data_IF_966134667635
#
_entry.id   IF_966134667635
#
_cell.length_a   1.000
_cell.length_b   1.000
_cell.length_c   1.000
_cell.angle_alpha   90.00
_cell.angle_beta   90.00
_cell.angle_gamma   90.00
#
_symmetry.space_group_name_H-M   'P 1'
#
loop_
_entity.id
_entity.type
_entity.pdbx_description
1 polymer ?
#
# COMPACT_ATOMS: atom_id res chain seq x y z
N UNK A 1 -12.40 12.11 11.02
CA UNK A 1 -10.80 11.72 11.14
C UNK A 1 -10.78 11.61 12.66
N UNK A 2 -10.14 10.31 12.92
CA UNK A 2 -9.31 10.07 14.35
C UNK A 2 -8.11 10.94 14.39
N UNK A 3 -7.57 11.33 13.81
CA UNK A 3 -6.20 12.28 13.61
C UNK A 3 -6.63 13.40 14.32
N UNK A 4 -7.72 14.03 13.22
CA UNK A 4 -8.05 15.25 13.63
C UNK A 4 -8.44 15.28 15.25
N UNK A 5 -9.33 14.19 15.63
CA UNK A 5 -9.83 14.32 16.55
C UNK A 5 -9.28 14.22 17.69
N UNK A 6 -7.71 13.75 18.21
CA UNK A 6 -7.04 13.42 18.80
C UNK A 6 -5.98 14.31 19.04
N UNK A 7 -5.52 15.32 18.17
CA UNK A 7 -5.42 16.39 17.51
C UNK A 7 -5.84 17.51 18.53
N UNK A 8 -7.39 17.83 18.37
CA UNK A 8 -8.13 18.17 19.27
C UNK A 8 -8.27 18.49 20.35
N UNK A 9 -8.30 17.03 21.00
CA UNK A 9 -8.14 17.06 22.69
C UNK A 9 -6.98 16.44 23.06
N UNK A 10 -5.99 17.80 22.43
CA UNK A 10 -4.31 17.67 22.97
C UNK A 10 -3.56 16.78 22.89
N UNK A 11 -3.53 15.63 22.00
CA UNK A 11 -2.98 14.32 21.88
C UNK A 11 -1.71 14.76 21.24
N UNK A 12 -0.64 14.41 21.69
CA UNK A 12 0.47 14.93 20.84
C UNK A 12 0.81 14.20 19.65
N UNK A 13 0.63 14.61 18.28
CA UNK A 13 0.78 13.89 17.07
C UNK A 13 1.99 14.42 16.12
N UNK A 14 2.93 13.37 15.55
CA UNK A 14 3.86 14.47 14.82
C UNK A 14 3.59 13.70 13.11
N UNK A 15 4.00 14.42 11.85
CA UNK A 15 4.60 13.92 10.77
C UNK A 15 4.76 12.67 10.89
N UNK A 16 4.87 11.72 10.01
CA UNK A 16 5.95 10.58 9.49
C UNK A 16 6.47 10.54 8.10
N UNK A 17 7.24 10.17 7.52
CA UNK A 17 7.21 9.57 6.10
C UNK A 17 6.47 8.31 6.41
N UNK A 18 6.00 7.66 4.96
CA UNK A 18 5.00 7.01 4.89
C UNK A 18 5.04 6.61 3.33
N UNK A 19 3.76 5.52 2.89
CA UNK A 19 4.46 5.13 1.46
C UNK A 19 3.16 5.22 0.53
N UNK A 20 3.22 5.72 -0.94
CA UNK A 20 1.77 5.64 -1.82
C UNK A 20 2.47 4.93 -3.07
N UNK A 21 1.58 4.50 -4.01
CA UNK A 21 1.32 4.19 -5.11
C UNK A 21 0.59 3.53 -5.43
N UNK A 22 0.65 2.54 -6.35
CA UNK A 22 -0.59 1.45 -7.24
C UNK A 22 -0.60 0.53 -6.44
N UNK A 23 -1.87 -0.46 -6.98
CA UNK A 23 -1.52 -2.40 -7.04
C UNK A 23 -1.49 -2.19 -8.28
N UNK A 24 -0.67 -3.38 -8.53
CA UNK A 24 -0.21 -4.16 -9.74
C UNK A 24 -0.97 -5.44 -10.10
N UNK A 25 -1.81 -5.78 -10.71
CA UNK A 25 -2.08 -7.04 -10.95
C UNK A 25 -1.41 -7.95 -12.32
N UNK A 26 -1.39 -8.88 -12.19
CA UNK A 26 -0.45 -9.94 -12.79
C UNK A 26 -1.02 -11.19 -13.24
N UNK A 27 -1.13 -12.28 -14.15
CA UNK A 27 -1.27 -13.63 -14.27
C UNK A 27 -0.49 -14.57 -13.11
N UNK A 28 -0.88 -14.87 -12.20
CA UNK A 28 -0.28 -16.05 -11.10
C UNK A 28 0.13 -16.68 -11.64
N UNK A 29 0.07 -17.74 -12.99
CA UNK A 29 1.34 -18.37 -13.67
C UNK A 29 2.32 -17.32 -13.83
N UNK A 30 2.63 -16.20 -14.51
CA UNK A 30 3.75 -15.83 -14.85
C UNK A 30 4.85 -15.91 -13.60
N UNK A 31 3.95 -15.22 -12.18
CA UNK A 31 4.87 -15.07 -11.20
C UNK A 31 5.37 -16.47 -10.72
N UNK A 32 4.59 -17.68 -11.09
CA UNK A 32 5.25 -18.79 -10.44
C UNK A 32 6.24 -19.21 -11.63
N UNK A 33 6.01 -19.00 -12.96
CA UNK A 33 6.96 -19.61 -13.87
C UNK A 33 8.66 -18.98 -13.09
N UNK A 34 8.26 -17.01 -12.89
CA UNK A 34 9.68 -16.77 -12.73
C UNK A 34 10.29 -17.04 -11.76
N UNK A 35 9.38 -17.64 -10.34
CA UNK A 35 10.33 -17.59 -9.09
C UNK A 35 10.36 -19.18 -9.14
N UNK A 36 9.61 -19.71 -9.08
CA UNK A 36 9.81 -20.97 -9.06
C UNK A 36 9.68 -22.02 -10.47
N UNK A 37 10.56 -21.63 -11.18
CA UNK A 37 10.62 -22.09 -12.77
C UNK A 37 9.45 -22.41 -13.56
N UNK A 38 10.32 -23.01 -14.76
CA UNK A 38 8.82 -23.80 -15.66
C UNK A 38 8.47 -25.79 -15.10
N UNK A 39 7.31 -25.69 -15.01
CA UNK A 39 6.56 -27.31 -15.01
C UNK A 39 6.40 -27.90 -13.19
N UNK A 40 6.81 -26.61 -12.28
CA UNK A 40 6.25 -26.99 -10.98
C UNK A 40 5.07 -26.89 -11.06
N UNK A 41 5.15 -27.63 -9.92
CA UNK A 41 3.59 -28.24 -9.57
C UNK A 41 3.17 -27.71 -8.51
N UNK A 42 2.19 -26.17 -8.65
CA UNK A 42 1.80 -25.29 -7.53
C UNK A 42 1.16 -25.75 -6.72
N UNK A 43 0.17 -26.98 -6.59
CA UNK A 43 -0.32 -28.33 -5.91
C UNK A 43 0.76 -28.61 -4.75
N UNK A 44 1.53 -28.76 -4.57
CA UNK A 44 2.74 -28.92 -3.65
C UNK A 44 3.80 -27.61 -3.34
N UNK A 45 4.39 -26.81 -3.99
CA UNK A 45 4.53 -25.44 -3.51
C UNK A 45 3.94 -24.05 -3.23
N UNK A 46 2.26 -24.59 -3.22
CA UNK A 46 2.00 -23.75 -3.26
C UNK A 46 2.36 -22.05 -4.18
N UNK A 47 0.95 -20.89 -4.57
CA UNK A 47 1.55 -19.80 -5.31
C UNK A 47 2.40 -19.31 -5.22
N UNK A 48 3.65 -18.55 -6.07
CA UNK A 48 4.83 -18.02 -5.67
C UNK A 48 4.34 -16.55 -5.25
N UNK A 49 5.08 -15.86 -4.61
CA UNK A 49 5.14 -14.67 -4.05
C UNK A 49 6.08 -13.82 -4.78
N UNK A 50 6.51 -12.35 -4.68
CA UNK A 50 8.12 -11.71 -4.65
C UNK A 50 7.87 -10.27 -3.85
N UNK A 51 8.76 -10.08 -3.86
CA UNK A 51 9.75 -9.03 -2.78
C UNK A 51 10.50 -8.14 -3.82
N UNK A 52 10.40 -7.24 -3.95
CA UNK A 52 11.22 -6.01 -5.32
C UNK A 52 11.29 -4.66 -4.48
N UNK A 53 12.46 -4.22 -4.49
CA UNK A 53 12.91 -2.77 -4.36
C UNK A 53 13.59 -2.67 -5.23
N UNK A 54 13.78 -1.24 -5.59
CA UNK A 54 14.42 -0.49 -6.80
C UNK A 54 14.86 0.47 -6.02
N UNK A 55 16.05 1.22 -6.01
CA UNK A 55 16.43 2.47 -5.89
C UNK A 55 16.54 3.87 -7.34
N UNK A 56 15.86 4.83 -7.38
CA UNK A 56 15.94 5.53 -8.74
C UNK A 56 17.25 6.22 -8.64
N UNK A 57 17.17 6.11 -9.89
CA UNK A 57 18.76 5.84 -10.99
C UNK A 57 19.64 7.34 -10.37
N UNK A 58 19.34 8.23 -9.58
CA UNK A 58 19.68 9.58 -8.59
C UNK A 58 20.28 9.37 -7.22
N UNK A 59 19.21 7.89 -6.97
CA UNK A 59 19.35 7.55 -5.41
C UNK A 59 18.30 8.21 -4.57
N UNK A 60 17.96 9.21 -4.73
CA UNK A 60 16.62 10.15 -4.17
C UNK A 60 15.26 9.54 -3.60
N UNK A 61 15.17 8.69 -4.41
CA UNK A 61 13.99 7.99 -4.06
C UNK A 61 13.66 6.11 -4.23
N UNK A 62 12.86 5.13 -4.11
CA UNK A 62 12.99 4.07 -4.37
C UNK A 62 11.42 3.64 -4.60
N UNK A 63 11.26 2.84 -5.27
CA UNK A 63 10.22 2.01 -5.76
C UNK A 63 10.43 0.36 -4.79
N UNK A 64 9.10 0.02 -3.82
CA UNK A 64 8.96 -1.28 -3.59
C UNK A 64 8.23 -1.92 -3.70
N UNK A 65 7.86 -3.45 -3.65
CA UNK A 65 6.46 -4.04 -3.09
C UNK A 65 5.95 -4.20 -1.54
N UNK A 66 5.14 -3.87 -1.91
CA UNK A 66 4.54 -4.19 -0.30
C UNK A 66 2.99 -5.17 -0.25
N UNK A 67 3.20 -5.84 0.35
CA UNK A 67 1.40 -6.60 0.66
C UNK A 67 0.99 -7.39 -0.65
N UNK A 68 2.23 -8.30 -1.04
CA UNK A 68 1.83 -8.78 -2.02
C UNK A 68 0.49 -10.15 -1.95
N UNK A 69 0.08 -10.33 -2.73
CA UNK A 69 -1.18 -11.13 -2.43
C UNK A 69 -1.14 -12.77 -3.59
N UNK A 70 -0.51 -13.36 -3.50
CA UNK A 70 -0.98 -14.52 -4.42
C UNK A 70 -2.55 -15.04 -4.75
N UNK A 71 -2.21 -15.61 -6.10
CA UNK A 71 -3.62 -15.89 -6.13
C UNK A 71 -4.86 -15.22 -5.71
N UNK A 72 -4.17 -14.00 -5.33
CA UNK A 72 -5.37 -12.94 -4.91
C UNK A 72 -6.67 -11.77 -5.83
N UNK A 73 -7.56 -11.28 -4.57
CA UNK A 73 -8.31 -10.57 -5.71
C UNK A 73 -7.74 -8.38 -5.32
N UNK A 74 -7.86 -7.51 -5.87
CA UNK A 74 -7.99 -6.29 -5.60
C UNK A 74 -9.03 -5.97 -5.18
N UNK A 75 -9.29 -4.90 -3.87
CA UNK A 75 -10.30 -4.74 -2.72
C UNK A 75 -10.70 -3.44 -3.17
N UNK A 76 -11.80 -2.94 -3.07
CA UNK A 76 -11.57 -1.51 -2.48
C UNK A 76 -11.98 -0.88 -1.10
N UNK A 77 -11.18 0.17 -0.31
CA UNK A 77 -10.87 0.39 0.71
C UNK A 77 -10.54 1.95 1.24
N UNK A 78 -11.82 2.52 0.43
CA UNK A 78 -12.09 3.76 0.40
C UNK A 78 -13.09 3.86 1.57
N UNK A 79 -12.19 5.51 2.67
CA UNK A 79 -13.22 4.82 3.95
C UNK A 79 -13.94 6.45 4.37
N UNK A 80 -13.70 7.22 2.75
CA UNK A 80 -15.20 8.41 3.15
C UNK A 80 -15.78 8.59 1.72
N UNK A 81 -16.97 9.19 1.98
CA UNK A 81 -17.04 9.34 0.52
C UNK A 81 -16.77 10.59 -0.54
N UNK A 82 -17.05 10.05 -1.92
CA UNK A 82 -16.06 10.69 -3.01
C UNK A 82 -14.48 10.35 -3.04
N UNK A 83 -14.20 9.13 -2.21
CA UNK A 83 -12.92 9.06 -2.36
C UNK A 83 -12.53 7.74 -2.90
N UNK A 84 -11.61 7.16 -3.14
CA UNK A 84 -11.14 5.98 -3.93
C UNK A 84 -9.55 5.57 -3.34
N UNK A 85 -9.67 4.09 -3.09
CA UNK A 85 -8.54 3.90 -2.74
C UNK A 85 -8.81 2.32 -3.32
N UNK A 86 -7.05 1.55 -3.26
CA UNK A 86 -7.71 0.41 -3.77
C UNK A 86 -6.61 -0.47 -2.38
N UNK A 87 -6.91 -1.93 -1.93
CA UNK A 87 -6.12 -2.65 -1.45
C UNK A 87 -6.18 -3.95 -2.57
N UNK A 88 -5.51 -5.47 -1.84
CA UNK A 88 -5.53 -6.46 -2.15
C UNK A 88 -5.30 -7.65 -0.90
N UNK A 89 -6.41 -8.47 -1.67
CA UNK A 89 -6.40 -10.19 -0.49
C UNK A 89 -6.38 -11.26 -1.08
N UNK A 90 -5.79 -12.22 -0.43
CA UNK A 90 -5.56 -13.66 -1.02
C UNK A 90 -6.84 -14.39 0.08
N UNK A 91 -7.35 -15.20 -0.89
CA UNK A 91 -8.03 -16.45 -0.38
C UNK A 91 -7.41 -16.73 0.53
N UNK A 92 -7.67 -18.02 1.47
CA UNK A 92 -6.95 -18.96 2.40
C UNK A 92 -6.09 -19.87 1.23
N UNK A 93 -6.74 -20.00 0.26
CA UNK A 93 -5.97 -21.36 -0.71
C UNK A 93 -5.41 -20.76 -1.35
N UNK A 94 -5.19 -19.39 -2.03
CA UNK A 94 -4.49 -19.15 -2.74
C UNK A 94 -3.94 -19.07 -4.31
N UNK A 95 -4.98 -19.61 -4.55
CA UNK A 95 -5.49 -20.47 -5.89
C UNK A 95 -5.77 -19.76 -7.08
N UNK A 96 -6.53 -18.23 -6.85
CA UNK A 96 -6.41 -17.29 -7.54
C UNK A 96 -5.63 -17.56 -9.09
N UNK A 97 -6.10 -17.12 -10.22
CA UNK A 97 -5.52 -16.78 -11.34
C UNK A 97 -4.80 -15.73 -11.47
N UNK A 98 -5.01 -14.94 -10.55
CA UNK A 98 -4.16 -13.22 -10.43
C UNK A 98 -3.08 -13.13 -9.10
N UNK A 99 -2.19 -12.53 -9.51
CA UNK A 99 -0.80 -12.27 -8.32
C UNK A 99 -1.28 -10.56 -8.21
N UNK A 100 -1.89 -10.10 -6.93
CA UNK A 100 -1.30 -8.49 -7.17
C UNK A 100 -0.92 -8.02 -5.96
N UNK A 101 0.17 -6.89 -6.26
CA UNK A 101 0.88 -6.55 -5.18
C UNK A 101 0.88 -4.79 -5.07
N UNK A 102 0.95 -3.92 -3.75
CA UNK A 102 1.43 -2.55 -3.94
C UNK A 102 2.56 -2.44 -4.56
N UNK A 103 2.76 -1.37 -5.11
CA UNK A 103 4.06 -1.07 -6.16
C UNK A 103 4.03 0.38 -5.23
N UNK A 104 5.15 0.69 -4.11
CA UNK A 104 4.99 1.98 -3.65
C UNK A 104 6.46 2.97 -3.51
N UNK A 105 6.14 4.02 -3.57
CA UNK A 105 7.42 4.32 -3.11
C UNK A 105 7.34 5.57 -1.97
N UNK A 106 8.57 5.76 -1.02
CA UNK A 106 8.52 6.70 -0.10
C UNK A 106 8.12 8.08 -0.26
N UNK A 107 7.47 8.69 0.96
CA UNK A 107 7.09 9.98 0.94
C UNK A 107 7.79 10.46 2.03
N UNK A 108 8.11 11.34 1.78
CA UNK A 108 8.94 12.10 3.15
C UNK A 108 8.11 12.65 4.40
N UNK A 109 8.18 12.76 5.35
CA UNK A 109 7.67 13.55 6.33
C UNK A 109 7.70 15.32 6.14
N UNK A 110 6.57 15.91 6.67
CA UNK A 110 5.97 16.97 6.21
C UNK A 110 6.55 17.89 7.33
N UNK A 111 7.12 19.29 7.62
CA UNK A 111 6.68 20.41 8.53
C UNK A 111 5.70 20.37 9.09
N UNK A 112 4.20 20.64 8.32
CA UNK A 112 3.23 20.77 8.59
C UNK A 112 2.43 19.35 8.68
N UNK A 113 1.61 19.09 10.15
CA UNK A 113 1.17 18.06 10.68
C UNK A 113 0.28 17.25 9.53
N UNK A 114 -0.56 17.47 9.39
CA UNK A 114 -1.44 16.99 8.12
C UNK A 114 -1.26 16.81 6.80
N UNK A 115 -0.01 17.34 6.39
CA UNK A 115 -0.04 17.42 4.58
C UNK A 115 0.40 16.17 4.16
N UNK A 116 0.53 15.14 5.11
CA UNK A 116 0.83 13.63 4.37
C UNK A 116 -0.75 12.76 3.88
N UNK A 117 -1.77 13.72 4.85
CA UNK A 117 -2.90 13.00 5.20
C UNK A 117 -3.70 14.06 4.16
N UNK A 118 -3.43 15.00 3.73
CA UNK A 118 -3.88 16.16 2.62
C UNK A 118 -3.93 15.69 1.81
N UNK A 119 -2.28 15.18 1.28
CA UNK A 119 -2.02 14.63 -0.23
C UNK A 119 -2.89 13.25 -0.21
N UNK A 120 -3.37 12.33 0.92
CA UNK A 120 -3.66 11.24 0.78
C UNK A 120 -5.19 10.92 -0.16
N UNK A 121 -6.06 12.18 0.94
CA UNK A 121 -6.87 12.50 0.40
C UNK A 121 -7.61 12.80 -0.94
N UNK A 122 -6.23 13.86 -1.02
CA UNK A 122 -6.14 14.79 -2.86
C UNK A 122 -5.96 13.70 -3.91
N UNK A 123 -5.29 12.72 -3.69
CA UNK A 123 -5.12 11.92 -4.54
C UNK A 123 -6.29 10.20 -4.18
N UNK A 124 -7.15 10.30 -3.47
CA UNK A 124 -7.95 9.47 -3.56
C UNK A 124 -9.06 10.33 -4.02
N UNK A 125 -9.60 11.75 -4.11
CA UNK A 125 -10.53 12.31 -4.91
C UNK A 125 -10.39 12.15 -6.19
N UNK A 126 -9.04 12.71 -6.48
CA UNK A 126 -8.67 12.51 -7.81
C UNK A 126 -8.99 11.31 -8.81
N UNK A 127 -8.79 10.29 -8.19
CA UNK A 127 -8.78 8.65 -8.58
C UNK A 127 -10.62 8.76 -8.63
N UNK A 128 -11.37 9.19 -7.73
CA UNK A 128 -12.59 8.92 -7.77
C UNK A 128 -13.32 9.58 -8.50
N UNK A 129 -12.71 10.83 -9.02
CA UNK A 129 -13.04 11.25 -10.02
C UNK A 129 -12.47 10.59 -11.78
N UNK A 130 -11.25 10.59 -11.66
CA UNK A 130 -11.31 10.00 -12.63
C UNK A 130 -11.55 8.19 -12.99
N UNK A 131 -11.98 7.33 -12.26
CA UNK A 131 -12.83 6.69 -12.32
C UNK A 131 -14.55 6.97 -12.49
N UNK A 132 -14.42 8.24 -12.95
CA UNK A 132 -15.88 8.27 -13.18
C UNK A 132 -17.27 8.65 -11.96
N UNK A 133 -16.65 8.56 -11.07
CA UNK A 133 -17.57 9.24 -9.50
C UNK A 133 -18.59 7.89 -9.62
N UNK A 134 -18.14 6.67 -10.03
CA UNK A 134 -18.73 5.39 -10.03
C UNK A 134 -18.03 3.81 -8.94
N UNK A 135 -16.58 4.48 -8.28
CA UNK A 135 -16.07 3.56 -7.22
C UNK A 135 -15.37 2.31 -8.18
N UNK A 136 -15.30 2.45 -9.73
CA UNK A 136 -14.30 2.42 -10.53
C UNK A 136 -13.23 2.74 -10.53
N UNK A 137 -12.36 1.64 -10.32
CA UNK A 137 -10.84 1.93 -10.68
C UNK A 137 -9.99 2.63 -11.80
N UNK A 138 -9.34 3.86 -11.45
CA UNK A 138 -8.82 4.36 -12.92
C UNK A 138 -7.43 3.21 -12.87
N UNK A 139 -7.49 2.63 -14.26
CA UNK A 139 -6.39 1.33 -14.40
C UNK A 139 -5.74 2.43 -15.61
N UNK A 140 -4.37 1.65 -16.01
CA UNK A 140 -2.84 1.70 -17.05
C UNK A 140 -2.33 0.12 -16.71
N UNK A 141 -2.13 -0.14 -18.04
CA UNK A 141 -0.79 -0.88 -18.72
C UNK A 141 -0.12 -0.22 -17.94
N UNK A 142 1.32 -1.33 -17.35
CA UNK A 142 2.49 -1.10 -17.21
C UNK A 142 2.99 -0.43 -18.01
N UNK A 143 2.42 -0.85 -19.37
CA UNK A 143 3.71 -0.26 -20.77
C UNK A 143 3.00 1.08 -21.31
N UNK A 144 1.62 1.30 -20.90
CA UNK A 144 0.97 2.41 -21.35
C UNK A 144 1.29 3.49 -20.38
N UNK A 145 1.37 3.19 -19.04
CA UNK A 145 2.34 4.06 -18.16
C UNK A 145 3.65 4.90 -18.27
N UNK A 146 4.50 3.64 -18.43
CA UNK A 146 5.65 4.10 -19.01
C UNK A 146 5.92 4.96 -20.47
N UNK A 147 4.80 4.78 -21.42
CA UNK A 147 4.72 5.87 -22.30
C UNK A 147 3.75 6.78 -22.11
N UNK A 148 3.35 7.07 -21.09
CA UNK A 148 2.22 8.23 -20.60
C UNK A 148 0.58 8.11 -21.20
N UNK A 149 0.60 7.19 -21.93
CA UNK A 149 -0.78 7.28 -22.80
C UNK A 149 -1.67 6.11 -22.05
N UNK A 150 -2.96 6.65 -22.44
CA UNK A 150 -4.16 6.06 -21.68
C UNK A 150 -4.25 4.59 -22.64
N UNK A 151 -4.69 3.45 -22.28
CA UNK A 151 -5.22 2.16 -22.63
C UNK A 151 -6.91 2.51 -23.61
N UNK A 152 -7.02 1.92 -24.43
CA UNK A 152 -8.05 1.98 -25.22
C UNK A 152 -9.28 0.83 -24.76
N UNK A 153 -8.50 -0.34 -24.62
CA UNK A 153 -8.82 -1.47 -23.72
C UNK A 153 -8.03 -1.92 -23.09
N UNK A 154 -8.63 -2.26 -21.52
CA UNK A 154 -7.81 -2.86 -20.48
C UNK A 154 -8.05 -4.37 -20.47
N UNK A 155 -6.82 -5.07 -20.10
CA UNK A 155 -7.34 -6.38 -19.79
C UNK A 155 -8.46 -6.89 -18.73
N UNK A 156 -8.46 -8.24 -18.58
CA UNK A 156 -9.28 -8.40 -17.54
C UNK A 156 -8.78 -7.96 -15.48
N UNK A 157 -9.58 -7.23 -15.14
CA UNK A 157 -9.06 -7.17 -13.46
C UNK A 157 -9.85 -7.89 -12.41
N UNK A 158 -9.41 -8.11 -11.40
CA UNK A 158 -10.34 -8.84 -10.22
C UNK A 158 -10.98 -7.39 -9.25
N UNK A 159 -10.51 -6.30 -9.58
CA UNK A 159 -11.42 -5.35 -8.89
C UNK A 159 -12.43 -5.60 -9.08
N UNK A 160 -13.56 -5.24 -7.75
CA UNK A 160 -14.57 -6.01 -8.11
C UNK A 160 -15.79 -4.77 -8.56
N UNK A 161 -15.46 -3.41 -8.32
CA UNK A 161 -16.16 -2.29 -8.96
C UNK A 161 -16.10 -1.86 -10.41
N UNK A 162 -15.36 -2.74 -10.68
CA UNK A 162 -14.64 -2.67 -12.42
C UNK A 162 -13.74 -1.65 -12.21
N UNK A 163 -13.03 -1.81 -13.63
CA UNK A 163 -11.73 -0.68 -13.75
C UNK A 163 -12.09 0.43 -15.02
N UNK A 164 -11.73 1.17 -14.95
CA UNK A 164 -11.44 2.37 -16.49
C UNK A 164 -10.09 2.74 -17.18
N UNK A 165 -9.85 2.81 -18.12
CA UNK A 165 -9.28 3.47 -18.72
C UNK A 165 -8.44 4.46 -18.20
N UNK A 166 -7.16 5.30 -17.62
CA UNK A 166 -6.87 6.39 -17.45
C UNK A 166 -5.32 6.72 -17.62
N UNK A 167 -5.70 8.04 -17.80
CA UNK A 167 -3.61 7.94 -18.09
C UNK A 167 -3.57 8.64 -16.57
N UNK A 168 -2.43 7.95 -15.45
CA UNK A 168 -2.13 8.25 -14.28
C UNK A 168 -1.78 9.45 -14.29
N UNK A 169 -0.83 9.61 -15.30
CA UNK A 169 0.24 10.65 -15.39
C UNK A 169 -0.61 12.40 -14.99
N UNK A 170 -1.89 12.11 -15.21
CA UNK A 170 -3.01 13.58 -15.93
C UNK A 170 -3.36 14.22 -14.34
N UNK A 171 -3.41 12.71 -13.34
CA UNK A 171 -3.92 13.63 -12.25
C UNK A 171 -2.93 13.10 -10.44
N UNK A 172 -2.50 12.22 -10.86
CA UNK A 172 -1.41 11.39 -9.95
C UNK A 172 -0.21 12.43 -9.51
N UNK A 173 0.57 12.41 -8.63
CA UNK A 173 1.44 13.46 -8.23
C UNK A 173 2.62 12.67 -9.19
N UNK A 174 3.43 13.75 -10.09
CA UNK A 174 4.58 13.33 -10.77
C UNK A 174 5.73 12.72 -10.22
N UNK A 175 5.52 12.90 -9.35
CA UNK A 175 7.44 12.24 -8.49
C UNK A 175 6.90 10.81 -8.07
N UNK A 176 5.85 10.31 -7.56
CA UNK A 176 5.39 9.00 -7.42
C UNK A 176 5.00 8.58 -8.68
N UNK A 177 4.89 9.39 -10.05
CA UNK A 177 5.07 8.31 -10.96
C UNK A 177 6.27 8.05 -11.79
N UNK A 178 6.98 9.41 -11.90
CA UNK A 178 8.65 9.08 -11.77
C UNK A 178 9.49 7.66 -11.26
N UNK A 179 8.98 8.16 -9.75
CA UNK A 179 9.64 6.93 -9.25
C UNK A 179 8.75 5.46 -9.61
N UNK A 180 7.93 5.53 -9.62
CA UNK A 180 7.26 4.30 -9.92
C UNK A 180 7.55 3.68 -11.33
N UNK A 181 7.30 4.54 -12.16
CA UNK A 181 8.14 4.43 -13.59
C UNK A 181 9.75 3.62 -13.49
N UNK A 182 10.53 4.12 -12.65
CA UNK A 182 11.87 3.34 -12.93
C UNK A 182 12.17 2.83 -11.75
N UNK A 183 10.91 2.28 -11.26
CA UNK A 183 10.79 1.13 -10.34
C UNK A 183 10.59 -0.30 -11.05
N UNK A 184 9.19 0.03 -12.13
CA UNK A 184 8.99 -0.91 -13.06
C UNK A 184 9.77 -1.62 -13.85
N UNK A 185 10.84 -0.77 -14.40
CA UNK A 185 11.87 -1.13 -15.75
C UNK A 185 12.80 -1.64 -14.69
N UNK A 186 12.84 -1.87 -13.32
CA UNK A 186 14.37 -2.35 -12.64
C UNK A 186 13.37 -3.77 -12.20
N UNK A 187 12.30 -3.66 -12.29
CA UNK A 187 11.54 -4.75 -11.80
C UNK A 187 11.07 -5.49 -13.03
N UNK A 188 11.04 -5.68 -13.96
CA UNK A 188 11.19 -6.29 -15.03
C UNK A 188 12.71 -7.32 -15.21
N UNK A 189 13.35 -6.71 -14.90
CA UNK A 189 14.76 -7.25 -15.32
C UNK A 189 14.99 -8.16 -14.24
N UNK A 190 14.26 -8.33 -12.81
CA UNK A 190 13.99 -9.43 -12.09
C UNK A 190 13.12 -10.12 -12.49
N UNK A 191 12.06 -9.90 -12.52
CA UNK A 191 10.85 -10.96 -13.47
C UNK A 191 10.52 -10.09 -14.92
N UNK A 192 10.65 -10.86 -15.61
CA UNK A 192 11.03 -10.69 -17.30
C UNK A 192 9.46 -10.87 -17.59
N UNK A 193 8.61 -9.90 -17.95
CA UNK A 193 7.16 -9.58 -18.31
C UNK A 193 6.01 -9.20 -17.37
N UNK A 194 7.25 -8.60 -16.36
CA UNK A 194 6.54 -7.79 -15.32
C UNK A 194 5.68 -6.36 -16.07
N UNK A 195 6.45 -5.43 -16.79
CA UNK A 195 5.76 -4.47 -17.61
C UNK A 195 4.77 -5.27 -18.82
N UNK A 196 4.98 -6.24 -19.65
CA UNK A 196 4.32 -6.51 -20.47
C UNK A 196 2.87 -7.20 -20.15
N UNK A 197 3.15 -7.67 -19.09
CA UNK A 197 1.73 -8.46 -18.10
C UNK A 197 0.81 -7.63 -17.30
N UNK A 198 1.66 -6.42 -16.84
CA UNK A 198 1.22 -5.91 -15.62
C UNK A 198 -0.09 -4.95 -15.64
N UNK A 199 -0.89 -5.09 -15.31
CA UNK A 199 -2.19 -3.68 -15.03
C UNK A 199 -1.88 -2.84 -13.97
N UNK A 200 -1.90 -1.60 -13.61
CA UNK A 200 -1.99 -0.88 -12.70
C UNK A 200 -3.36 -0.72 -12.24
N UNK A 201 -4.05 -0.78 -10.87
CA UNK A 201 -4.81 -0.10 -10.80
C UNK A 201 -4.89 0.67 -9.32
N UNK A 202 -5.10 1.91 -9.36
CA UNK A 202 -5.20 2.61 -8.71
C UNK A 202 -6.05 3.58 -8.00
N UNK A 203 -5.95 4.57 -6.73
CA UNK A 203 -4.46 4.05 -6.04
C UNK A 203 -4.12 3.36 -4.74
N UNK A 204 -2.71 3.35 -4.33
CA UNK A 204 -2.83 2.38 -2.80
C UNK A 204 -2.24 3.33 -2.30
N UNK A 205 -2.66 4.29 -1.28
CA UNK A 205 -2.58 5.16 -0.71
C UNK A 205 -2.63 4.82 1.02
N UNK A 206 -3.13 3.54 1.54
CA UNK A 206 -2.85 3.49 2.62
C UNK A 206 -2.29 2.03 3.20
N UNK A 207 -0.67 2.31 2.62
CA UNK A 207 0.48 1.25 3.09
C UNK A 207 0.68 1.91 4.51
N UNK A 208 0.20 2.41 4.69
CA UNK A 208 1.24 3.35 6.22
C UNK A 208 0.59 4.38 6.99
N UNK A 209 0.70 4.90 8.09
CA UNK A 209 0.32 5.94 8.11
C UNK A 209 1.50 7.13 8.30
N UNK A 210 0.70 8.43 7.41
CA UNK A 210 1.28 9.62 7.85
C UNK A 210 1.70 10.39 8.53
N UNK A 211 1.29 9.58 9.76
CA UNK A 211 1.09 10.69 11.44
C UNK A 211 1.73 9.92 12.19
N UNK A 212 1.79 10.34 13.53
CA UNK A 212 2.26 9.09 14.34
C UNK A 212 1.51 9.70 15.69
N UNK A 213 0.85 8.96 16.40
CA UNK A 213 0.80 9.46 18.17
C UNK A 213 2.01 9.26 18.92
N UNK A 214 2.22 10.34 19.33
CA UNK A 214 3.59 9.83 20.40
C UNK A 214 3.67 9.32 21.40
N UNK A 215 4.67 8.04 21.58
CA UNK A 215 4.14 7.55 23.05
C UNK A 215 5.78 7.50 23.14
N UNK A 216 6.09 7.09 24.87
CA UNK A 216 6.96 6.29 25.29
C UNK A 216 7.46 5.04 24.77
N UNK A 217 8.61 4.77 24.00
CA UNK A 217 8.63 3.77 23.48
C UNK A 217 8.47 2.29 24.31
N UNK A 218 8.84 2.52 25.43
CA UNK A 218 8.86 1.53 26.73
C UNK A 218 7.83 1.27 27.55
N UNK A 219 6.83 2.15 27.52
CA UNK A 219 5.70 1.98 28.26
C UNK A 219 3.95 1.98 27.16
N UNK A 220 4.42 2.56 26.13
CA UNK A 220 4.45 2.33 25.20
C UNK A 220 2.48 3.42 25.54
N UNK A 221 2.84 4.27 26.58
CA UNK A 221 1.41 5.11 26.57
C UNK A 221 1.99 6.43 26.11
N UNK A 222 1.06 7.28 25.47
CA UNK A 222 0.99 8.93 25.63
C UNK A 222 2.17 9.33 25.42
N UNK A 223 2.90 10.51 25.38
CA UNK A 223 4.12 11.39 25.74
C UNK A 223 3.01 12.62 26.43
N UNK A 224 1.91 12.92 26.36
CA UNK A 224 0.89 13.65 27.20
C UNK A 224 -0.31 13.33 27.24
N UNK A 225 -0.53 12.56 27.06
CA UNK A 225 -2.34 11.84 27.24
C UNK A 225 -2.04 10.44 28.23
N UNK A 226 -2.34 10.72 29.99
CA UNK A 226 -1.63 9.99 30.64
C UNK A 226 -3.40 8.76 30.44
N UNK A 227 -3.09 7.61 30.48
CA UNK A 227 -4.27 6.61 30.12
C UNK A 227 -4.20 5.72 28.73
N UNK A 228 -3.39 6.52 27.71
CA UNK A 228 -3.71 6.18 26.46
C UNK A 228 -2.21 5.44 25.70
N UNK A 229 -2.75 4.33 25.61
CA UNK A 229 -1.60 3.64 24.92
C UNK A 229 -2.06 3.40 23.71
N UNK A 230 -0.95 3.27 22.62
CA UNK A 230 -1.18 4.14 21.17
C UNK A 230 -0.47 3.13 20.55
N UNK A 231 -1.13 1.95 19.47
CA UNK A 231 -0.31 0.79 18.79
C UNK A 231 -0.53 0.61 17.74
N UNK A 232 0.36 -0.09 16.79
CA UNK A 232 0.05 -0.60 15.71
C UNK A 232 0.39 0.81 14.61
N UNK A 233 -0.09 0.20 13.58
CA UNK A 233 -0.24 1.11 12.41
C UNK A 233 -0.88 2.06 12.38
N UNK A 234 -1.82 2.39 12.33
CA UNK A 234 -2.64 3.57 12.52
C UNK A 234 -2.24 4.12 13.60
N UNK A 235 -1.78 4.02 14.64
CA UNK A 235 -0.33 4.81 15.43
C UNK A 235 0.49 5.00 15.02
N UNK A 236 0.96 4.75 14.19
CA UNK A 236 2.29 4.98 13.41
C UNK A 236 3.73 3.97 13.80
N UNK A 237 3.23 3.01 14.30
CA UNK A 237 4.33 2.18 15.26
C UNK A 237 4.29 1.07 14.10
N UNK A 238 3.49 0.49 13.45
CA UNK A 238 4.25 -0.75 12.28
C UNK A 238 3.47 -0.44 11.50
N UNK A 239 4.45 -1.33 10.28
CA UNK A 239 3.55 -1.19 8.86
C UNK A 239 3.44 -2.75 8.34
N UNK A 240 2.23 -3.10 8.68
CA UNK A 240 1.48 -4.50 8.50
C UNK A 240 0.89 -5.32 9.79
N UNK A 241 0.17 -6.34 9.32
CA UNK A 241 -0.58 -7.06 10.14
C UNK A 241 0.40 -7.63 11.37
N UNK A 242 1.35 -8.27 11.08
CA UNK A 242 2.47 -9.02 12.04
C UNK A 242 2.66 -7.80 13.41
N UNK A 243 3.81 -6.90 12.76
CA UNK A 243 4.41 -6.02 13.01
C UNK A 243 3.44 -5.05 13.97
N UNK A 244 1.88 -4.85 13.91
CA UNK A 244 0.73 -4.53 14.34
C UNK A 244 0.47 -5.23 15.80
N UNK A 245 0.10 -6.59 15.27
CA UNK A 245 0.06 -7.70 16.27
C UNK A 245 1.38 -7.74 17.10
N UNK A 246 2.69 -7.76 16.81
CA UNK A 246 3.57 -7.98 17.68
C UNK A 246 3.47 -6.61 19.04
N UNK A 247 3.13 -5.32 18.23
CA UNK A 247 3.08 -4.50 19.42
C UNK A 247 1.81 -4.50 20.12
N UNK A 248 0.54 -5.52 19.65
CA UNK A 248 -0.29 -5.32 20.34
C UNK A 248 0.11 -6.35 21.72
N UNK A 249 0.78 -7.42 21.05
CA UNK A 249 1.45 -8.59 22.62
C UNK A 249 2.04 -7.74 23.33
N UNK A 250 3.29 -6.90 22.92
CA UNK A 250 4.46 -6.06 23.96
C UNK A 250 3.61 -5.40 25.01
N UNK A 251 2.63 -4.62 24.63
CA UNK A 251 1.73 -3.88 25.53
C UNK A 251 1.22 -4.85 26.59
N UNK A 252 0.43 -6.32 26.23
CA UNK A 252 0.12 -6.77 26.68
C UNK A 252 0.88 -7.73 28.18
N UNK A 253 2.20 -7.75 27.54
CA UNK A 253 2.68 -8.92 28.10
C UNK A 253 3.70 -7.91 29.49
N UNK A 254 3.62 -6.44 29.13
CA UNK A 254 3.67 -5.47 29.89
C UNK A 254 2.81 -5.06 30.98
N UNK A 255 1.21 -5.23 30.74
CA UNK A 255 0.64 -4.70 31.97
C UNK A 255 0.51 -6.18 32.47
N UNK A 256 0.85 -7.19 31.99
CA UNK A 256 0.63 -8.63 32.99
C UNK A 256 1.96 -8.19 34.16
N UNK A 257 3.10 -8.08 33.76
CA UNK A 257 4.11 -7.22 34.48
C UNK A 257 4.11 -6.62 35.93
N UNK A 258 3.31 -5.86 35.09
CA UNK A 258 2.86 -4.38 36.27
C UNK A 258 1.99 -5.49 37.25
N UNK A 259 0.99 -6.08 36.92
CA UNK A 259 -0.06 -6.70 37.82
C UNK A 259 0.50 -7.47 38.67
N UNK A 260 1.68 -8.33 38.13
CA UNK A 260 2.61 -9.39 39.00
C UNK A 260 3.59 -8.73 39.81
N UNK A 261 3.01 -7.27 39.89
CA UNK A 261 4.29 -6.79 41.04
C UNK A 261 3.42 -5.84 42.11
N UNK A 262 2.07 -6.02 42.23
CA UNK A 262 1.56 -5.44 43.22
C UNK A 262 1.19 -6.47 44.02
N UNK A 263 1.64 -6.21 45.58
CA UNK A 263 1.61 -7.82 46.25
C UNK A 263 0.72 -7.85 46.91
#
# INVERSE_FOLDING_TARGET
DVYQLLHQQGVMLESKAFAMGVRVEHPQSLINERQLGRGVDIRLTGSAEYALTAQTLNKTSAAYSFCMCPGGVLVPCASEPGTLATNGMSYSKRNGKFANGAIVVPIPSSQKLFDGLTLQRQIEKNAYEAGGKKYSAPAQTIKNFLAKKSDKILPPSTYSCGVVPSNLWSWMDKKICSSLAEGFINFDKKIPGFIDKGLIVAPETRTSSPLRITRNNDTMESLNTQGLFVLGEGAGYAGGIVTSAADGVRLANRAKKENSSIP
#
